data_IF_299514404805
#
_entry.id   IF_299514404805
#
_cell.length_a   1.000
_cell.length_b   1.000
_cell.length_c   1.000
_cell.angle_alpha   90.00
_cell.angle_beta   90.00
_cell.angle_gamma   90.00
#
_symmetry.space_group_name_H-M   'P 1'
#
loop_
_entity.id
_entity.type
_entity.pdbx_description
1 polymer ?
#
# COMPACT_ATOMS: atom_id res chain seq x y z
N UNK A 1 -14.13 32.21 -27.61
CA UNK A 1 -13.65 32.10 -26.61
C UNK A 1 -13.94 30.28 -26.78
N UNK A 2 -13.03 29.95 -27.36
CA UNK A 2 -13.11 28.52 -26.62
C UNK A 2 -13.61 28.08 -25.42
N UNK A 3 -14.54 27.26 -24.97
CA UNK A 3 -14.74 26.52 -23.86
C UNK A 3 -13.46 25.79 -23.95
N UNK A 4 -12.77 26.21 -22.93
CA UNK A 4 -11.95 25.31 -22.14
C UNK A 4 -11.62 23.98 -21.78
N UNK A 5 -11.14 22.92 -22.64
CA UNK A 5 -11.33 21.87 -22.39
C UNK A 5 -11.25 21.07 -21.03
N UNK A 6 -12.73 20.76 -20.95
CA UNK A 6 -13.03 20.08 -19.35
C UNK A 6 -11.36 19.05 -18.40
N UNK A 7 -11.51 19.47 -17.15
CA UNK A 7 -10.05 19.55 -16.38
C UNK A 7 -10.55 17.82 -16.43
N UNK A 8 -9.62 16.71 -16.80
CA UNK A 8 -9.66 15.02 -16.50
C UNK A 8 -8.45 14.74 -15.62
N UNK A 9 -8.16 14.57 -14.91
CA UNK A 9 -7.41 13.06 -13.97
C UNK A 9 -6.50 12.71 -14.88
N UNK A 10 -5.72 12.32 -15.92
CA UNK A 10 -5.65 11.72 -16.18
C UNK A 10 -4.14 12.22 -17.49
N UNK A 11 -3.12 11.38 -17.62
CA UNK A 11 -2.02 12.16 -17.87
C UNK A 11 -2.53 13.13 -19.24
N UNK A 12 -3.28 12.64 -20.29
CA UNK A 12 -4.01 14.01 -21.25
C UNK A 12 -4.59 15.03 -20.55
N UNK A 13 -5.19 15.01 -19.47
CA UNK A 13 -5.51 16.25 -18.83
C UNK A 13 -4.91 17.05 -17.85
N UNK A 14 -3.86 16.38 -17.45
CA UNK A 14 -2.85 16.83 -16.62
C UNK A 14 -1.49 17.96 -17.20
N UNK A 15 -1.42 17.72 -18.89
CA UNK A 15 -0.82 18.91 -19.56
C UNK A 15 -0.93 20.22 -19.78
N UNK A 16 -2.11 20.87 -19.23
CA UNK A 16 -2.51 21.91 -19.45
C UNK A 16 -2.14 22.60 -18.07
N UNK A 17 -1.18 22.20 -17.31
CA UNK A 17 -0.76 22.27 -15.65
C UNK A 17 -1.44 23.30 -15.28
N UNK A 18 -1.37 25.12 -16.21
CA UNK A 18 -1.83 26.18 -16.10
C UNK A 18 -3.07 26.48 -14.89
N UNK A 19 -4.22 25.24 -15.53
CA UNK A 19 -5.26 25.52 -15.46
C UNK A 19 -5.89 24.20 -14.09
N UNK A 20 -4.69 23.82 -13.68
CA UNK A 20 -4.74 22.78 -12.07
C UNK A 20 -4.18 23.63 -11.82
N UNK A 21 -2.80 24.62 -11.17
CA UNK A 21 -2.33 25.13 -10.33
C UNK A 21 -2.95 26.88 -10.39
N UNK A 22 -3.60 26.82 -11.22
CA UNK A 22 -4.29 28.23 -10.94
C UNK A 22 -5.39 28.03 -9.44
N UNK A 23 -6.05 26.27 -9.96
CA UNK A 23 -6.83 25.60 -8.82
C UNK A 23 -6.63 25.27 -7.84
N UNK A 24 -5.29 26.06 -7.33
CA UNK A 24 -4.49 25.46 -6.22
C UNK A 24 -4.27 23.96 -6.12
N UNK A 25 -4.09 23.21 -7.52
CA UNK A 25 -3.05 21.81 -7.20
C UNK A 25 -1.76 21.75 -7.32
N UNK A 26 -0.91 21.05 -6.53
CA UNK A 26 0.22 20.82 -6.91
C UNK A 26 0.41 19.53 -7.53
N UNK A 27 0.87 19.53 -8.54
CA UNK A 27 1.43 18.39 -9.73
C UNK A 27 2.57 17.70 -9.47
N UNK A 28 2.84 16.48 -10.03
CA UNK A 28 4.14 15.96 -9.80
C UNK A 28 5.24 16.84 -10.54
N UNK A 29 5.93 16.88 -9.68
CA UNK A 29 7.39 17.78 -10.88
C UNK A 29 8.49 16.53 -10.98
N UNK A 30 8.06 15.31 -11.61
CA UNK A 30 9.00 14.57 -12.12
C UNK A 30 8.95 14.11 -13.78
N UNK A 31 9.82 13.36 -14.30
CA UNK A 31 9.15 12.66 -15.28
C UNK A 31 8.28 11.42 -15.18
N UNK A 32 6.92 11.50 -15.18
CA UNK A 32 6.39 10.30 -14.86
C UNK A 32 6.57 9.26 -16.00
N UNK A 33 6.57 9.43 -16.76
CA UNK A 33 7.04 8.22 -18.04
C UNK A 33 8.16 7.99 -17.94
N UNK A 34 9.29 8.16 -17.82
CA UNK A 34 10.41 7.69 -17.73
C UNK A 34 10.44 6.83 -15.88
N UNK A 35 9.91 7.36 -14.90
CA UNK A 35 9.89 6.73 -13.65
C UNK A 35 8.71 5.24 -14.28
N UNK A 36 7.67 5.69 -15.24
CA UNK A 36 6.90 4.44 -15.40
C UNK A 36 7.72 3.37 -16.13
N UNK A 37 8.66 3.91 -16.77
CA UNK A 37 9.99 2.98 -17.63
C UNK A 37 10.72 2.16 -16.63
N UNK A 38 11.07 2.86 -16.19
CA UNK A 38 12.23 2.79 -14.51
C UNK A 38 11.52 1.72 -13.66
N UNK A 39 10.55 1.92 -13.28
CA UNK A 39 9.72 0.60 -12.04
C UNK A 39 9.81 -0.46 -13.16
N UNK A 40 8.67 -0.33 -14.28
CA UNK A 40 8.46 -1.29 -15.28
C UNK A 40 9.52 -2.26 -15.21
N UNK A 41 10.81 -2.02 -15.40
CA UNK A 41 12.20 -3.05 -15.93
C UNK A 41 12.60 -3.43 -14.36
N UNK A 42 12.61 -2.45 -13.21
CA UNK A 42 13.32 -2.26 -11.84
C UNK A 42 12.36 -2.08 -11.26
N UNK A 43 11.45 -2.70 -11.01
CA UNK A 43 10.36 -2.30 -9.67
C UNK A 43 10.83 -2.56 -8.10
N UNK A 44 10.94 -1.58 -7.40
CA UNK A 44 11.98 -1.74 -5.98
C UNK A 44 10.51 -1.94 -4.89
N UNK A 45 9.04 -1.42 -4.83
CA UNK A 45 8.21 -1.62 -4.27
C UNK A 45 7.10 -1.87 -4.75
N UNK A 46 6.03 -2.92 -4.50
CA UNK A 46 4.88 -3.48 -4.56
C UNK A 46 3.98 -2.88 -3.42
N UNK A 47 2.93 -2.54 -3.52
CA UNK A 47 1.70 -2.52 -2.12
C UNK A 47 0.52 -3.13 -2.46
N UNK A 48 0.04 -4.21 -1.63
CA UNK A 48 -1.12 -4.50 -1.76
C UNK A 48 -2.03 -4.00 -0.80
N UNK A 49 -3.39 -3.67 -1.28
CA UNK A 49 -4.54 -2.72 -0.70
C UNK A 49 -4.04 -1.62 -1.36
N UNK A 50 -5.19 -1.66 -2.05
CA UNK A 50 -5.39 -0.47 -3.19
C UNK A 50 -6.34 0.94 -2.09
N UNK A 51 -6.41 0.83 -1.22
CA UNK A 51 -7.38 1.50 -0.16
C UNK A 51 -7.14 3.07 -0.04
N UNK A 52 -7.88 3.79 1.01
CA UNK A 52 -7.40 5.46 0.81
C UNK A 52 -6.09 5.09 1.60
N UNK A 53 -5.97 4.80 2.49
CA UNK A 53 -4.55 5.14 3.57
C UNK A 53 -3.48 4.94 2.59
N UNK A 54 -3.31 3.65 1.82
CA UNK A 54 -2.22 3.71 0.84
C UNK A 54 -2.05 5.03 0.13
N UNK A 55 -2.63 5.16 -0.40
CA UNK A 55 -3.04 6.60 -1.43
C UNK A 55 -3.27 8.00 -0.62
N UNK A 56 -3.60 8.19 0.52
CA UNK A 56 -3.20 9.23 0.93
C UNK A 56 -1.43 9.50 1.89
N UNK A 57 -1.26 8.07 2.32
CA UNK A 57 0.10 8.24 2.86
C UNK A 57 1.62 7.95 2.03
N UNK A 58 1.54 6.25 1.60
CA UNK A 58 2.46 5.93 1.19
C UNK A 58 2.82 6.52 0.00
N UNK A 59 1.92 6.83 -0.89
CA UNK A 59 1.56 7.40 -2.41
C UNK A 59 1.87 8.89 -2.48
N UNK A 60 1.87 9.37 -1.25
CA UNK A 60 2.61 10.73 -1.33
C UNK A 60 3.80 10.79 -0.87
N UNK A 61 4.02 9.77 0.32
CA UNK A 61 5.23 9.70 1.05
C UNK A 61 6.38 9.58 -0.36
N UNK A 62 5.97 8.61 -2.01
CA UNK A 62 6.69 8.25 -2.72
C UNK A 62 6.92 9.40 -3.52
N UNK A 63 5.54 10.23 -3.72
CA UNK A 63 5.22 11.39 -4.65
C UNK A 63 6.75 12.64 -4.14
N UNK A 64 6.70 12.86 -2.88
CA UNK A 64 7.42 13.54 -2.31
C UNK A 64 8.75 13.28 -2.63
N UNK A 65 9.37 12.01 -2.40
CA UNK A 65 10.49 11.73 -2.42
C UNK A 65 11.07 11.55 -4.23
N UNK A 66 10.29 11.75 -5.11
CA UNK A 66 10.25 11.60 -6.68
C UNK A 66 10.36 12.94 -7.16
N UNK A 67 9.46 13.86 -6.40
CA UNK A 67 9.47 15.11 -6.84
C UNK A 67 10.60 15.89 -6.33
N UNK A 68 11.55 15.66 -5.42
CA UNK A 68 12.77 15.96 -4.90
C UNK A 68 13.90 15.27 -6.07
N UNK A 69 13.70 14.49 -7.04
CA UNK A 69 14.67 13.70 -7.48
C UNK A 69 15.12 12.81 -6.85
N UNK A 70 14.86 11.83 -5.70
CA UNK A 70 16.07 10.86 -4.71
C UNK A 70 15.99 9.73 -4.96
N UNK A 71 14.46 9.53 -5.69
CA UNK A 71 13.97 8.21 -6.69
C UNK A 71 13.83 8.10 -8.27
N UNK A 72 14.30 6.85 -8.72
CA UNK A 72 14.20 6.76 -9.93
C UNK A 72 12.62 5.63 -10.17
N UNK A 73 12.46 5.13 -9.19
CA UNK A 73 11.37 4.25 -9.63
C UNK A 73 9.92 4.87 -9.12
N UNK A 74 8.57 4.84 -9.07
CA UNK A 74 7.53 4.72 -8.66
C UNK A 74 7.57 3.16 -7.88
N UNK A 75 5.74 3.63 -7.39
CA UNK A 75 5.06 2.86 -6.71
C UNK A 75 4.38 1.63 -7.80
N UNK A 76 4.06 0.37 -7.53
CA UNK A 76 3.27 -0.68 -8.20
C UNK A 76 2.25 -0.73 -6.82
N UNK A 77 1.16 -0.65 -7.24
CA UNK A 77 -0.01 -1.18 -6.35
C UNK A 77 -0.99 -2.70 -6.94
N UNK A 78 -1.26 -3.41 -5.74
CA UNK A 78 -2.00 -4.58 -6.36
C UNK A 78 -3.44 -4.46 -5.27
N UNK A 79 -4.10 -4.97 -6.14
CA UNK A 79 -5.83 -5.25 -5.29
C UNK A 79 -6.33 -6.77 -5.23
N UNK A 80 -6.32 -7.16 -3.79
CA UNK A 80 -6.50 -9.05 -3.77
C UNK A 80 -8.37 -8.97 -3.52
N UNK A 81 -8.72 -7.78 -3.07
CA UNK A 81 -9.59 -8.27 -2.06
C UNK A 81 -11.08 -8.05 -3.29
N UNK A 82 -10.90 -6.51 -3.40
CA UNK A 82 -11.94 -6.14 -4.44
C UNK A 82 -11.63 -5.37 -6.00
N UNK A 83 -11.73 -6.08 -6.84
CA UNK A 83 -10.90 -5.96 -8.32
C UNK A 83 -11.04 -4.53 -8.92
N UNK A 84 -12.52 -4.23 -8.80
CA UNK A 84 -13.16 -3.08 -8.84
C UNK A 84 -12.45 -2.27 -8.86
N UNK A 85 -11.83 -1.57 -7.59
CA UNK A 85 -10.89 -0.01 -7.21
C UNK A 85 -9.89 -0.23 -8.43
N UNK A 86 -9.04 -1.67 -8.93
CA UNK A 86 -8.53 -1.65 -10.04
C UNK A 86 -9.28 -0.92 -11.44
N UNK A 87 -9.65 -1.49 -11.92
CA UNK A 87 -11.10 -1.22 -13.18
C UNK A 87 -11.57 -0.15 -12.84
N UNK A 88 -12.20 0.23 -12.15
CA UNK A 88 -13.23 1.40 -11.84
C UNK A 88 -12.30 2.94 -11.27
N UNK A 89 -11.60 2.50 -10.88
CA UNK A 89 -10.82 4.00 -9.91
C UNK A 89 -9.14 3.76 -10.53
N UNK A 90 -8.24 3.03 -10.18
CA UNK A 90 -7.01 3.32 -10.92
C UNK A 90 -6.61 3.35 -12.24
N UNK A 91 -7.08 2.59 -13.34
CA UNK A 91 -7.17 2.21 -14.63
C UNK A 91 -8.03 3.47 -15.32
N UNK A 92 -8.91 3.86 -15.10
CA UNK A 92 -9.58 4.86 -15.69
C UNK A 92 -8.56 6.53 -15.61
N UNK A 93 -7.98 6.54 -14.70
CA UNK A 93 -7.53 7.67 -13.77
C UNK A 93 -5.86 7.57 -14.39
N UNK A 94 -5.45 6.61 -15.49
CA UNK A 94 -4.23 6.48 -15.74
C UNK A 94 -2.97 6.31 -14.05
N UNK A 95 -4.00 5.92 -13.04
CA UNK A 95 -3.12 5.97 -11.98
C UNK A 95 -2.96 6.59 -11.09
N UNK A 96 -3.32 7.29 -11.41
CA UNK A 96 -3.45 9.04 -10.74
C UNK A 96 -4.72 9.23 -9.40
N UNK A 97 -4.32 9.44 -8.50
CA UNK A 97 -5.50 10.31 -7.10
C UNK A 97 -5.00 11.44 -6.91
N UNK A 98 -6.24 12.23 -5.96
CA UNK A 98 -6.24 13.27 -5.96
C UNK A 98 -6.01 13.57 -4.07
N UNK A 99 -4.96 13.74 -3.63
CA UNK A 99 -4.89 13.65 -2.30
C UNK A 99 -5.71 15.26 -2.02
N UNK A 100 -6.49 15.29 -0.62
CA UNK A 100 -6.67 16.55 -0.42
C UNK A 100 -6.91 16.59 1.31
N UNK A 101 -5.72 17.55 1.68
CA UNK A 101 -5.06 17.49 2.72
C UNK A 101 -5.62 18.45 3.70
N UNK A 102 -7.04 17.77 4.61
CA UNK A 102 -7.20 19.06 5.79
C UNK A 102 -6.53 19.28 6.46
N UNK A 103 -6.40 21.12 6.93
CA UNK A 103 -5.24 21.35 7.65
C UNK A 103 -6.00 22.21 8.56
N UNK A 104 -5.14 21.97 10.30
CA UNK A 104 -5.93 22.34 11.09
C UNK A 104 -6.19 23.66 11.54
N UNK A 105 -5.94 24.53 9.91
CA UNK A 105 -6.13 26.05 10.50
C UNK A 105 -7.15 25.87 9.36
N UNK A 106 -7.90 24.57 8.60
CA UNK A 106 -8.67 24.93 7.95
C UNK A 106 -9.24 25.43 6.48
N UNK A 107 -7.70 25.58 6.39
CA UNK A 107 -7.10 25.34 4.60
C UNK A 107 -7.10 23.50 4.19
N UNK A 108 -7.05 23.68 3.20
CA UNK A 108 -7.59 22.49 2.33
C UNK A 108 -6.45 22.57 0.99
N UNK A 109 -5.33 21.50 0.96
CA UNK A 109 -4.15 21.62 0.22
C UNK A 109 -4.84 20.57 -0.93
N UNK A 110 -4.50 20.77 -1.92
CA UNK A 110 -4.69 19.47 -3.31
C UNK A 110 -3.63 19.40 -4.17
N UNK A 111 -3.29 17.93 -3.87
CA UNK A 111 -2.18 17.49 -4.36
C UNK A 111 -2.54 15.75 -5.52
N UNK A 112 -2.36 16.40 -6.47
CA UNK A 112 -1.73 15.16 -7.63
C UNK A 112 -1.35 14.74 -7.52
N UNK A 113 -1.28 12.79 -6.87
CA UNK A 113 -0.57 11.85 -6.73
C UNK A 113 -0.46 11.18 -7.90
N UNK A 114 0.84 11.25 -8.40
CA UNK A 114 1.15 10.50 -9.33
C UNK A 114 2.24 9.26 -9.54
N UNK A 115 2.80 9.13 -8.39
CA UNK A 115 3.72 8.34 -7.63
C UNK A 115 3.27 6.55 -8.21
N UNK A 116 2.20 6.28 -7.70
CA UNK A 116 1.64 5.19 -8.25
C UNK A 116 1.66 5.02 -9.78
N UNK A 117 2.48 4.05 -10.69
CA UNK A 117 3.17 4.21 -12.17
C UNK A 117 2.11 2.83 -13.00
N UNK A 118 2.09 1.57 -11.91
CA UNK A 118 1.35 0.84 -12.40
C UNK A 118 0.74 0.08 -11.25
N UNK A 119 -0.70 -0.35 -11.66
CA UNK A 119 -1.84 -1.01 -11.07
C UNK A 119 -2.24 -2.31 -11.45
N UNK A 120 -2.24 -3.29 -10.77
CA UNK A 120 -2.25 -5.10 -10.74
C UNK A 120 -3.70 -5.28 -9.83
N UNK A 121 -4.64 -6.36 -10.41
CA UNK A 121 -4.88 -7.43 -9.84
C UNK A 121 -4.49 -8.87 -9.57
N UNK A 122 -4.58 -8.72 -8.32
CA UNK A 122 -4.59 -10.18 -7.71
C UNK A 122 -5.37 -11.57 -8.04
N UNK A 123 -5.34 -11.76 -8.92
CA UNK A 123 -6.07 -12.80 -9.20
C UNK A 123 -5.48 -13.75 -10.40
N UNK A 124 -4.91 -15.15 -9.61
CA UNK A 124 -4.89 -16.19 -9.85
C UNK A 124 -5.32 -17.21 -11.18
N UNK A 125 -6.78 -16.48 -11.67
CA UNK A 125 -7.40 -16.98 -12.85
C UNK A 125 -7.16 -16.30 -13.93
N UNK A 126 -6.61 -14.87 -13.73
CA UNK A 126 -6.29 -14.22 -14.43
C UNK A 126 -4.53 -14.31 -15.35
N UNK A 127 -4.52 -15.45 -16.12
CA UNK A 127 -3.08 -15.05 -16.28
C UNK A 127 -1.88 -14.15 -16.58
N UNK A 128 -2.56 -12.91 -17.56
CA UNK A 128 -1.99 -11.73 -17.42
C UNK A 128 -1.42 -10.28 -16.27
N UNK A 129 -2.85 -10.64 -15.55
CA UNK A 129 -2.29 -9.89 -14.23
C UNK A 129 -1.44 -10.75 -13.33
N UNK A 130 -1.64 -12.08 -13.14
CA UNK A 130 -0.95 -12.59 -12.47
C UNK A 130 0.58 -12.61 -12.66
N UNK A 131 0.61 -13.39 -14.27
CA UNK A 131 1.77 -13.55 -14.88
C UNK A 131 2.76 -12.44 -14.52
N UNK A 132 2.49 -10.81 -14.15
CA UNK A 132 2.60 -9.59 -14.29
C UNK A 132 3.41 -9.47 -12.94
N UNK A 133 2.55 -10.01 -12.26
CA UNK A 133 2.83 -9.96 -10.34
C UNK A 133 3.88 -11.31 -10.01
N UNK A 134 3.99 -12.22 -10.91
CA UNK A 134 5.26 -13.39 -11.07
C UNK A 134 7.03 -12.63 -11.42
N UNK A 135 6.18 -11.90 -12.65
CA UNK A 135 7.64 -11.11 -12.86
C UNK A 135 8.29 -10.06 -12.29
N UNK A 136 7.22 -9.31 -11.79
CA UNK A 136 8.12 -8.27 -10.25
C UNK A 136 8.96 -9.26 -9.20
N UNK A 137 8.08 -10.45 -8.82
CA UNK A 137 8.49 -10.80 -8.05
C UNK A 137 9.68 -11.90 -8.19
N UNK A 138 9.75 -11.98 -9.33
CA UNK A 138 11.24 -12.59 -9.96
C UNK A 138 12.33 -11.49 -10.44
N UNK A 139 11.91 -10.37 -10.15
CA UNK A 139 13.08 -9.23 -10.24
C UNK A 139 13.99 -9.02 -8.68
N UNK A 140 15.38 -8.50 -8.96
CA UNK A 140 16.49 -8.38 -7.98
C UNK A 140 16.17 -6.90 -7.13
N UNK A 141 15.74 -6.65 -8.08
CA UNK A 141 15.56 -4.78 -7.41
C UNK A 141 14.41 -4.97 -6.78
N UNK A 142 13.45 -6.30 -6.58
CA UNK A 142 12.62 -5.79 -5.82
C UNK A 142 12.84 -5.73 -4.33
N UNK A 143 12.65 -4.64 -3.38
CA UNK A 143 13.44 -4.40 -2.35
C UNK A 143 12.25 -4.76 -1.09
N UNK A 144 11.01 -4.79 -1.24
CA UNK A 144 9.86 -4.40 -0.32
C UNK A 144 8.77 -4.84 -0.90
N UNK A 145 7.81 -5.67 -0.26
CA UNK A 145 6.68 -5.45 -0.53
C UNK A 145 5.74 -5.32 0.95
N UNK A 146 4.40 -4.24 0.76
CA UNK A 146 4.01 -3.96 2.00
C UNK A 146 2.46 -4.00 1.77
N UNK A 147 1.66 -4.00 2.83
CA UNK A 147 0.16 -4.57 2.25
C UNK A 147 -0.85 -3.20 3.69
N UNK A 148 -1.57 -2.71 3.05
CA UNK A 148 -2.90 -2.00 4.09
C UNK A 148 -4.26 -2.97 3.88
N UNK A 149 -4.08 -4.32 3.72
CA UNK A 149 -5.49 -5.16 3.75
C UNK A 149 -6.16 -5.74 4.98
N UNK A 150 -6.33 -4.54 6.10
CA UNK A 150 -6.67 -4.53 7.04
C UNK A 150 -6.43 -6.06 7.47
N UNK A 151 -6.65 -6.31 8.87
CA UNK A 151 -6.19 -7.42 9.75
C UNK A 151 -7.05 -9.21 9.27
N UNK A 152 -8.26 -8.67 8.80
CA UNK A 152 -8.97 -10.09 8.27
C UNK A 152 -7.91 -10.23 6.93
N UNK A 153 -7.76 -9.65 6.51
CA UNK A 153 -6.54 -10.13 5.15
C UNK A 153 -5.79 -11.28 5.45
N UNK A 154 -4.95 -11.11 6.92
CA UNK A 154 -3.91 -11.85 7.03
C UNK A 154 -4.75 -13.64 8.04
N UNK A 155 -6.15 -13.25 8.22
CA UNK A 155 -6.84 -14.51 8.68
C UNK A 155 -7.04 -15.70 8.03
N UNK A 156 -6.36 -16.82 8.53
CA UNK A 156 -6.86 -18.44 7.68
C UNK A 156 -7.88 -19.05 8.18
N UNK A 157 -8.30 -18.43 9.38
CA UNK A 157 -9.69 -19.30 9.93
C UNK A 157 -10.75 -18.21 9.82
N UNK A 158 -12.23 -18.67 10.45
CA UNK A 158 -12.85 -17.59 11.33
C UNK A 158 -12.74 -17.63 12.27
N UNK A 159 -13.51 -16.62 13.22
CA UNK A 159 -13.98 -16.28 14.11
C UNK A 159 -14.10 -17.81 15.28
N UNK A 160 -14.69 -19.13 14.81
CA UNK A 160 -14.59 -20.03 15.75
C UNK A 160 -13.29 -20.93 15.04
N UNK A 161 -12.62 -20.55 14.66
CA UNK A 161 -11.25 -21.05 14.52
C UNK A 161 -11.19 -22.48 13.13
N UNK A 162 -12.36 -22.32 12.57
CA UNK A 162 -12.52 -22.93 11.49
C UNK A 162 -11.86 -22.61 10.42
N UNK A 163 -11.28 -23.39 9.46
CA UNK A 163 -10.14 -22.69 8.12
C UNK A 163 -11.23 -22.20 7.25
N UNK A 164 -10.78 -21.27 6.32
CA UNK A 164 -11.53 -20.82 5.32
C UNK A 164 -12.08 -21.52 4.12
N UNK A 165 -12.90 -21.95 3.92
CA UNK A 165 -12.86 -22.98 2.58
C UNK A 165 -11.72 -22.55 1.32
N UNK A 166 -11.75 -21.99 0.85
CA UNK A 166 -10.57 -21.31 -0.25
C UNK A 166 -8.96 -21.35 0.68
N UNK A 167 -9.04 -20.93 2.05
CA UNK A 167 -7.23 -21.69 2.42
C UNK A 167 -7.31 -22.96 2.11
N UNK A 168 -8.24 -23.83 3.00
CA UNK A 168 -8.14 -25.14 3.10
C UNK A 168 -8.17 -25.75 1.56
N UNK A 169 -8.42 -25.29 0.37
CA UNK A 169 -8.67 -25.71 -0.98
C UNK A 169 -7.38 -25.67 -1.54
N UNK A 170 -6.46 -24.45 -1.09
CA UNK A 170 -4.93 -23.80 -1.96
C UNK A 170 -4.26 -24.56 -1.01
N UNK A 171 -4.49 -25.10 0.38
CA UNK A 171 -3.74 -26.00 0.86
C UNK A 171 -3.30 -27.55 0.31
N UNK A 172 -4.64 -28.03 -0.75
CA UNK A 172 -4.86 -29.16 -0.90
C UNK A 172 -4.28 -28.92 -2.41
N UNK A 173 -4.29 -27.43 -2.90
CA UNK A 173 -3.82 -27.55 -4.55
C UNK A 173 -2.77 -27.29 -5.05
N UNK A 174 -1.65 -26.41 -3.60
CA UNK A 174 -0.62 -26.14 -3.77
C UNK A 174 -0.22 -24.57 -4.65
N UNK A 175 0.86 -24.27 -4.86
CA UNK A 175 1.11 -22.67 -5.09
C UNK A 175 0.89 -22.28 -6.26
N UNK A 176 0.43 -23.12 -7.30
CA UNK A 176 0.09 -22.59 -8.76
C UNK A 176 -0.75 -21.36 -9.14
N UNK A 177 -2.03 -22.26 -9.04
CA UNK A 177 -3.14 -21.11 -8.47
C UNK A 177 -4.01 -21.00 -7.47
N UNK A 178 -3.59 -20.28 -6.58
CA UNK A 178 -4.27 -20.08 -5.04
C UNK A 178 -5.24 -18.97 -5.11
N UNK A 179 -6.70 -19.66 -4.86
CA UNK A 179 -7.68 -18.78 -4.33
C UNK A 179 -7.47 -17.72 -3.43
N UNK A 180 -7.25 -18.26 -2.34
CA UNK A 180 -7.66 -17.16 -1.25
C UNK A 180 -6.05 -16.08 -1.38
N UNK A 181 -6.34 -14.88 -0.62
CA UNK A 181 -5.56 -13.70 -0.67
C UNK A 181 -4.12 -14.14 -0.29
N UNK A 182 -3.98 -15.13 0.73
CA UNK A 182 -2.73 -14.59 1.30
C UNK A 182 -2.18 -16.13 0.84
N UNK A 183 -3.13 -16.81 0.08
CA UNK A 183 -2.58 -17.78 -0.85
C UNK A 183 -1.65 -17.54 -2.23
N UNK A 184 -2.50 -16.44 -2.74
CA UNK A 184 -1.36 -15.67 -3.70
C UNK A 184 -0.82 -14.95 -3.48
N UNK A 185 -0.35 -14.33 -2.49
CA UNK A 185 1.09 -13.76 -2.02
C UNK A 185 2.00 -14.88 -1.62
N UNK A 186 1.64 -16.22 -0.98
CA UNK A 186 2.47 -17.11 -0.23
C UNK A 186 3.34 -17.89 -1.56
N UNK A 187 1.93 -18.23 -2.71
CA UNK A 187 2.65 -18.15 -3.89
C UNK A 187 3.74 -17.18 -4.76
N UNK A 188 3.56 -15.76 -4.81
CA UNK A 188 4.49 -14.80 -5.08
C UNK A 188 5.92 -15.20 -4.61
N UNK A 189 5.61 -15.19 -3.04
CA UNK A 189 7.12 -16.04 -2.67
C UNK A 189 7.87 -17.09 -2.87
N UNK A 190 6.68 -18.11 -3.51
CA UNK A 190 7.17 -18.81 -3.70
C UNK A 190 8.00 -18.99 -4.99
N UNK A 191 7.32 -18.12 -6.09
CA UNK A 191 7.80 -17.73 -7.59
C UNK A 191 8.97 -17.31 -7.05
N UNK A 192 9.23 -16.33 -6.30
CA UNK A 192 10.94 -15.30 -5.65
C UNK A 192 11.56 -16.52 -5.52
N UNK A 193 11.30 -17.48 -4.80
CA UNK A 193 11.76 -18.59 -3.87
C UNK A 193 12.94 -19.57 -5.51
N UNK A 194 11.96 -19.84 -5.99
CA UNK A 194 11.95 -20.43 -7.50
C UNK A 194 13.34 -19.98 -8.02
N UNK A 195 12.91 -18.84 -8.19
CA UNK A 195 14.01 -17.87 -8.96
C UNK A 195 15.43 -17.30 -8.45
N UNK A 196 15.92 -17.79 -7.44
CA UNK A 196 17.01 -18.60 -6.68
C UNK A 196 17.20 -17.32 -5.83
N UNK A 197 16.11 -17.35 -4.58
CA UNK A 197 15.49 -17.40 -3.36
C UNK A 197 16.39 -15.78 -2.77
N UNK A 198 15.91 -15.19 -3.73
CA UNK A 198 16.15 -13.50 -3.61
C UNK A 198 15.77 -12.78 -2.48
N UNK A 199 16.44 -12.29 -1.40
CA UNK A 199 15.80 -11.50 -0.50
C UNK A 199 14.51 -10.68 -0.71
N UNK A 200 14.03 -10.03 -0.04
CA UNK A 200 12.84 -9.60 0.58
C UNK A 200 12.00 -9.09 1.79
N UNK A 201 11.90 -7.85 2.09
CA UNK A 201 10.95 -7.45 2.94
C UNK A 201 9.10 -7.23 2.83
N UNK A 202 8.96 -7.94 3.85
CA UNK A 202 6.79 -8.17 3.40
C UNK A 202 6.76 -7.33 4.65
N UNK A 203 6.06 -5.90 4.60
CA UNK A 203 6.14 -5.16 5.98
C UNK A 203 4.49 -4.83 5.65
N UNK A 204 4.00 -5.55 6.83
CA UNK A 204 2.45 -4.98 7.45
C UNK A 204 2.34 -3.80 7.85
N UNK A 205 1.60 -2.93 7.03
CA UNK A 205 1.10 -1.48 7.79
C UNK A 205 0.01 -1.17 8.07
N UNK A 206 -0.58 -2.43 8.38
CA UNK A 206 -2.15 -2.38 8.96
C UNK A 206 -2.14 -2.22 10.49
N UNK A 207 -2.93 -1.40 10.73
CA UNK A 207 -3.32 -0.86 12.11
C UNK A 207 -3.60 -2.37 13.11
N UNK A 208 -2.70 -3.02 13.58
CA UNK A 208 -3.07 -4.10 14.18
C UNK A 208 -1.47 -4.64 15.27
N UNK A 209 -1.81 -4.98 16.34
CA UNK A 209 -0.35 -5.15 17.41
C UNK A 209 0.21 -6.24 16.13
N UNK A 210 1.61 -6.31 16.31
CA UNK A 210 2.71 -7.15 15.97
C UNK A 210 1.99 -8.04 14.58
N UNK A 211 1.51 -6.57 13.31
CA UNK A 211 1.71 -7.02 12.40
C UNK A 211 2.22 -7.99 11.20
N UNK A 212 3.27 -7.93 11.50
CA UNK A 212 4.71 -8.88 10.55
C UNK A 212 4.51 -10.21 11.31
N UNK A 213 4.55 -10.10 12.52
CA UNK A 213 4.42 -11.76 13.29
C UNK A 213 2.78 -12.65 12.32
N UNK A 214 1.84 -11.83 12.64
CA UNK A 214 0.45 -11.95 11.43
C UNK A 214 1.31 -12.36 10.56
N UNK A 215 1.23 -12.16 9.67
CA UNK A 215 2.14 -11.91 8.04
C UNK A 215 2.98 -13.13 8.31
N UNK A 216 3.86 -13.16 8.84
CA UNK A 216 5.02 -14.22 8.53
C UNK A 216 3.55 -15.75 9.10
N UNK A 217 3.00 -15.74 10.44
CA UNK A 217 2.24 -16.96 10.53
C UNK A 217 1.68 -17.17 9.63
N UNK A 218 0.70 -16.48 9.06
CA UNK A 218 0.25 -17.21 7.61
C UNK A 218 0.54 -17.25 6.54
N UNK A 219 1.94 -16.77 6.06
CA UNK A 219 2.84 -17.17 5.13
C UNK A 219 3.19 -18.44 5.21
N UNK A 220 3.85 -18.40 6.59
CA UNK A 220 4.69 -19.70 7.01
C UNK A 220 3.48 -21.10 6.98
N UNK A 221 2.54 -21.21 7.48
CA UNK A 221 1.45 -21.77 7.49
C UNK A 221 1.25 -22.25 5.75
N UNK A 222 1.41 -21.50 5.15
CA UNK A 222 0.97 -22.13 3.34
C UNK A 222 1.95 -22.53 3.26
N UNK A 223 3.48 -22.61 3.37
CA UNK A 223 4.64 -22.61 3.35
C UNK A 223 5.10 -24.40 3.74
N UNK A 224 4.42 -24.31 4.67
CA UNK A 224 4.20 -25.59 5.99
C UNK A 224 3.67 -26.72 4.90
N UNK A 225 2.07 -26.17 5.26
CA UNK A 225 1.27 -27.27 4.37
C UNK A 225 1.33 -27.56 2.78
N UNK A 226 1.98 -26.94 2.05
CA UNK A 226 2.42 -26.92 1.07
C UNK A 226 3.98 -27.83 0.78
N UNK A 227 4.43 -28.23 1.96
CA UNK A 227 5.88 -28.83 2.30
C UNK A 227 5.28 -30.40 2.35
N UNK A 228 4.47 -30.39 3.63
CA UNK A 228 3.96 -31.67 4.36
C UNK A 228 3.00 -32.52 3.49
N UNK A 229 2.51 -31.58 2.09
CA UNK A 229 1.72 -31.82 1.16
C UNK A 229 2.30 -32.00 -0.12
N UNK A 230 3.54 -32.31 -0.01
CA UNK A 230 4.90 -32.55 -1.41
C UNK A 230 4.21 -31.71 -2.29
N UNK A 231 3.62 -30.84 -2.18
CA UNK A 231 3.50 -29.59 -3.29
C UNK A 231 4.32 -28.12 -3.34
N UNK A 232 5.40 -27.98 -2.41
CA UNK A 232 6.35 -27.29 -2.80
C UNK A 232 7.82 -27.89 -1.50
N UNK A 233 8.71 -27.57 -2.26
CA UNK A 233 10.00 -27.81 -1.41
C UNK A 233 10.37 -27.94 -0.02
N UNK A 234 11.00 -28.40 0.85
CA UNK A 234 11.18 -28.00 2.57
C UNK A 234 12.17 -26.83 2.57
N UNK A 235 12.87 -26.70 1.18
CA UNK A 235 13.65 -25.08 1.37
C UNK A 235 13.25 -23.81 1.07
N UNK A 236 11.80 -24.04 0.92
CA UNK A 236 10.28 -23.16 0.61
C UNK A 236 10.23 -22.87 2.23
N UNK A 237 10.22 -23.32 2.84
CA UNK A 237 9.72 -23.14 4.34
C UNK A 237 11.33 -22.93 5.33
N UNK A 238 11.77 -23.11 4.66
CA UNK A 238 13.43 -22.55 5.49
C UNK A 238 13.56 -21.45 4.65
N UNK A 239 13.39 -20.95 3.31
CA UNK A 239 13.22 -19.22 2.87
C UNK A 239 12.22 -18.70 3.85
N UNK A 240 11.32 -18.93 3.74
CA UNK A 240 10.54 -18.02 4.79
C UNK A 240 11.09 -17.75 6.11
N UNK A 241 12.16 -18.81 6.78
CA UNK A 241 12.19 -18.48 8.17
C UNK A 241 13.51 -18.12 8.02
N UNK A 242 14.07 -17.74 6.67
CA UNK A 242 15.44 -17.12 7.19
C UNK A 242 15.22 -15.53 7.28
N UNK A 243 15.57 -15.26 8.01
CA UNK A 243 15.31 -13.65 7.79
C UNK A 243 16.28 -12.66 7.17
N UNK A 244 17.44 -13.23 6.91
CA UNK A 244 18.02 -13.06 6.08
C UNK A 244 17.85 -12.75 4.51
N UNK A 245 16.75 -13.63 4.43
CA UNK A 245 16.34 -13.62 2.69
C UNK A 245 14.97 -13.31 2.99
N UNK A 246 13.55 -13.50 3.80
CA UNK A 246 12.70 -13.06 3.86
C UNK A 246 12.38 -12.41 5.50
N UNK A 247 11.94 -11.05 5.25
CA UNK A 247 11.94 -10.34 6.81
C UNK A 247 10.22 -10.20 7.04
N UNK A 248 9.65 -9.87 7.54
CA UNK A 248 8.43 -9.51 8.58
C UNK A 248 8.22 -8.27 9.57
N UNK A 249 8.74 -7.68 8.74
CA UNK A 249 9.10 -6.28 9.82
C UNK A 249 7.55 -5.96 10.33
N UNK A 250 7.82 -5.60 12.17
CA UNK A 250 6.59 -5.04 13.01
C UNK A 250 6.69 -3.42 12.03
N UNK A 251 5.16 -2.82 11.95
CA UNK A 251 5.53 -1.22 11.92
C UNK A 251 4.57 -0.87 12.84
N UNK A 252 4.13 0.51 13.24
CA UNK A 252 3.05 1.21 13.76
C UNK A 252 2.91 2.18 12.45
N UNK A 253 1.33 2.06 12.26
CA UNK A 253 1.16 3.30 11.27
C UNK A 253 -0.49 4.00 12.09
N UNK A 254 -0.52 5.45 12.18
CA UNK A 254 -1.28 6.21 12.43
C UNK A 254 -1.59 7.61 11.80
N UNK A 255 -2.78 7.46 10.85
CA UNK A 255 -3.40 8.10 9.36
C UNK A 255 -4.70 7.96 10.11
N UNK A 256 -5.64 9.60 10.06
CA UNK A 256 -6.84 9.38 9.90
C UNK A 256 -7.51 9.72 8.71
N UNK A 257 -7.87 8.71 7.71
CA UNK A 257 -8.35 8.76 6.07
C UNK A 257 -10.22 8.55 6.22
N UNK A 258 -10.73 9.64 6.50
CA UNK A 258 -12.52 9.07 6.47
C UNK A 258 -12.72 8.62 5.47
N UNK A 259 -14.21 8.24 5.17
CA UNK A 259 -14.61 7.87 3.96
C UNK A 259 -14.66 9.27 3.28
N UNK A 260 -14.87 9.33 1.62
CA UNK A 260 -14.54 10.28 0.75
C UNK A 260 -16.25 11.27 1.32
N UNK A 261 -15.25 12.82 2.23
CA UNK A 261 -16.78 13.36 2.84
C UNK A 261 -17.31 14.38 1.90
N UNK A 262 -18.29 14.78 2.13
CA UNK A 262 -19.37 14.96 1.25
C UNK A 262 -19.04 16.60 0.59
N UNK A 263 -18.56 17.13 1.55
CA UNK A 263 -18.17 18.70 1.52
C UNK A 263 -16.53 19.11 0.44
N UNK A 264 -15.75 17.41 0.45
CA UNK A 264 -14.57 17.77 -0.14
C UNK A 264 -14.89 17.19 -1.30
N UNK A 265 -15.42 16.49 -1.71
CA UNK A 265 -16.82 15.93 -3.15
C UNK A 265 -17.19 17.65 -3.59
N UNK A 266 -17.81 18.57 -2.64
CA UNK A 266 -18.51 19.63 -3.55
C UNK A 266 -17.14 20.77 -3.05
N UNK A 267 -16.45 20.67 -2.93
CA UNK A 267 -15.02 21.81 -3.47
C UNK A 267 -14.34 20.88 -4.72
N UNK A 268 -14.11 19.83 -5.08
CA UNK A 268 -13.70 19.10 -6.33
C UNK A 268 -14.73 19.39 -7.25
N UNK A 269 -16.14 19.50 -7.11
CA UNK A 269 -16.96 19.54 -8.24
C UNK A 269 -17.01 21.20 -8.28
N UNK A 270 -16.81 22.16 -7.88
CA UNK A 270 -16.27 23.32 -7.94
C UNK A 270 -15.53 23.53 -8.94
N UNK A 271 -14.35 22.95 -8.81
CA UNK A 271 -13.28 22.69 -9.68
C UNK A 271 -13.76 22.37 -10.92
N UNK A 272 -14.68 22.06 -11.35
CA UNK A 272 -14.63 21.53 -12.96
C UNK A 272 -13.94 20.10 -13.41
N UNK A 273 -13.78 19.18 -12.65
CA UNK A 273 -12.96 18.01 -12.99
C UNK A 273 -13.73 16.96 -13.32
N UNK A 274 -14.02 16.30 -14.81
CA UNK A 274 -14.61 15.56 -14.63
C UNK A 274 -14.08 14.01 -14.18
N UNK A 275 -14.86 12.98 -14.57
CA UNK A 275 -14.79 11.69 -14.00
C UNK A 275 -14.25 11.41 -12.33
N UNK A 276 -14.26 12.65 -11.58
CA UNK A 276 -14.58 12.28 -10.21
C UNK A 276 -15.52 11.81 -9.54
N UNK A 277 -16.73 10.92 -9.45
CA UNK A 277 -17.84 10.66 -9.48
C UNK A 277 -17.24 9.41 -8.43
N UNK A 278 -17.68 9.57 -6.92
CA UNK A 278 -17.66 8.36 -6.47
C UNK A 278 -18.42 7.13 -7.00
N UNK A 279 -17.55 5.44 -7.03
CA UNK A 279 -18.33 4.60 -7.38
C UNK A 279 -18.67 3.75 -6.17
N UNK A 280 -19.37 2.98 -6.21
CA UNK A 280 -20.34 1.63 -5.09
C UNK A 280 -19.73 0.77 -6.26
N UNK A 281 -18.54 -0.18 -5.60
CA UNK A 281 -18.20 -2.07 -6.21
C UNK A 281 -19.11 -3.28 -5.83
N UNK A 282 -19.54 -3.45 -6.60
CA UNK A 282 -19.89 -4.97 -6.04
C UNK A 282 -20.08 -5.44 -4.71
N UNK A 283 -18.89 -5.57 -4.13
CA UNK A 283 -18.47 -5.66 -3.18
C UNK A 283 -18.84 -4.73 -1.73
N UNK A 284 -19.42 -3.55 -2.10
CA UNK A 284 -19.68 -2.31 -1.41
C UNK A 284 -18.83 -1.35 -1.10
N UNK A 285 -17.68 -1.17 -1.94
CA UNK A 285 -16.10 -0.77 -1.51
C UNK A 285 -16.85 0.88 -2.06
N UNK A 286 -16.95 1.70 -1.51
CA UNK A 286 -16.81 2.89 -2.03
C UNK A 286 -15.48 3.53 -1.80
N UNK A 287 -15.27 3.85 -3.57
CA UNK A 287 -14.28 4.15 -4.13
C UNK A 287 -14.49 5.41 -5.07
N UNK A 288 -13.46 6.79 -5.10
CA UNK A 288 -13.39 7.90 -5.53
C UNK A 288 -11.84 7.85 -6.20
N UNK A 289 -11.41 8.84 -7.53
CA UNK A 289 -10.14 9.03 -7.81
C UNK A 289 -9.78 10.36 -6.70
N UNK A 290 -10.19 10.44 -5.66
CA UNK A 290 -9.63 11.64 -4.55
C UNK A 290 -9.66 10.58 -2.95
N UNK A 291 -8.93 11.06 -2.33
CA UNK A 291 -9.01 10.75 -0.72
C UNK A 291 -8.75 12.08 -0.04
N UNK A 292 -9.50 12.10 1.22
CA UNK A 292 -9.67 13.22 1.80
C UNK A 292 -8.54 12.53 3.18
N UNK A 293 -7.67 13.07 3.81
CA UNK A 293 -6.89 12.92 4.83
C UNK A 293 -6.36 14.11 5.87
N UNK A 294 -6.05 13.87 6.94
CA UNK A 294 -5.83 14.94 7.99
C UNK A 294 -4.24 15.32 7.50
N UNK A 295 -3.48 15.91 8.05
CA UNK A 295 -2.09 16.29 7.61
C UNK A 295 -1.11 15.63 9.14
N UNK A 296 -1.83 15.21 9.81
CA UNK A 296 -0.73 14.68 10.65
C UNK A 296 -0.64 13.05 10.17
N UNK A 297 0.47 12.25 10.18
CA UNK A 297 0.51 11.36 9.83
C UNK A 297 2.00 10.30 10.61
N UNK A 298 1.84 9.20 11.30
CA UNK A 298 3.09 8.53 11.49
C UNK A 298 3.37 7.16 10.98
N UNK A 299 4.56 6.87 10.60
CA UNK A 299 4.48 5.42 9.69
C UNK A 299 6.10 4.96 10.52
N UNK A 300 5.81 4.37 11.68
CA UNK A 300 7.09 3.90 12.02
C UNK A 300 7.61 2.08 11.90
N UNK A 301 8.59 1.77 11.46
CA UNK A 301 8.67 0.54 10.83
C UNK A 301 9.88 0.07 11.40
N UNK A 302 10.26 -1.55 11.84
CA UNK A 302 10.93 -1.85 12.13
C UNK A 302 12.43 -1.89 11.20
N UNK A 303 13.06 -1.78 11.39
CA UNK A 303 14.78 -1.87 10.16
C UNK A 303 15.09 -3.07 9.71
N UNK A 304 14.30 -3.75 9.43
CA UNK A 304 15.22 -5.27 9.20
C UNK A 304 14.66 -5.37 7.40
N UNK A 305 15.26 -5.16 6.62
CA UNK A 305 15.36 -5.24 4.44
C UNK A 305 16.22 -5.83 4.46
N UNK A 306 15.96 -7.11 4.11
CA UNK A 306 17.52 -7.84 3.44
C UNK A 306 18.26 -7.47 2.50
N UNK A 307 17.20 -6.98 1.73
CA UNK A 307 17.15 -6.48 0.30
C UNK A 307 17.80 -4.96 0.39
N UNK A 308 18.25 -4.50 1.31
CA UNK A 308 17.75 -2.93 1.62
C UNK A 308 15.97 -2.60 0.94
N UNK A 309 15.78 -1.32 1.36
CA UNK A 309 14.85 -0.62 1.12
C UNK A 309 15.09 0.78 0.38
N UNK A 310 13.68 1.71 -0.20
CA UNK A 310 13.55 2.90 -0.86
C UNK A 310 13.97 3.90 1.04
N UNK A 311 15.17 5.19 0.85
CA UNK A 311 15.47 6.31 2.07
C UNK A 311 13.92 6.69 2.46
N UNK A 312 13.17 5.83 2.49
CA UNK A 312 11.96 6.41 3.10
C UNK A 312 11.67 7.18 4.31
N UNK A 313 12.69 7.43 5.34
CA UNK A 313 13.22 8.07 6.04
C UNK A 313 13.10 9.74 5.24
N UNK A 314 13.27 10.10 4.27
CA UNK A 314 13.14 11.37 3.51
C UNK A 314 11.95 11.68 3.30
N UNK A 315 11.19 10.89 3.92
CA UNK A 315 9.42 11.02 3.43
C UNK A 315 9.08 11.21 4.67
N UNK A 316 9.99 11.01 5.79
CA UNK A 316 8.73 11.18 7.38
C UNK A 316 8.88 9.97 7.83
N UNK A 317 8.84 8.21 6.90
CA UNK A 317 9.40 7.27 7.80
C UNK A 317 9.57 7.08 8.44
N UNK A 318 9.76 6.44 9.56
CA UNK A 318 11.02 6.27 10.93
C UNK A 318 10.98 5.41 10.73
N UNK A 319 12.22 4.83 10.92
CA UNK A 319 13.14 3.44 11.20
C UNK A 319 13.86 3.18 12.03
N UNK A 320 13.47 2.51 13.10
CA UNK A 320 14.02 2.07 14.44
C UNK A 320 14.09 0.27 14.60
N UNK A 321 14.48 -0.25 16.03
CA UNK A 321 14.55 -1.40 16.39
C UNK A 321 13.07 -2.18 16.74
N UNK A 322 13.06 -3.40 16.21
CA UNK A 322 11.68 -4.13 17.49
C UNK A 322 10.86 -3.62 17.81
N UNK A 323 12.03 -3.46 19.07
CA UNK A 323 11.71 -3.27 20.62
C UNK A 323 11.25 -1.91 20.76
N UNK A 324 11.68 -1.04 19.90
CA UNK A 324 11.19 0.47 20.20
C UNK A 324 9.59 0.35 19.19
N UNK A 325 9.71 -0.49 17.72
CA UNK A 325 8.54 -0.14 17.31
C UNK A 325 7.55 -1.03 18.33
N UNK A 326 7.81 -2.16 19.42
CA UNK A 326 6.75 -2.55 20.48
C UNK A 326 6.25 -1.45 21.18
N UNK A 327 7.00 -0.67 21.46
CA UNK A 327 6.72 0.45 23.02
C UNK A 327 5.74 1.73 22.04
N UNK A 328 6.07 2.11 20.89
CA UNK A 328 5.30 2.72 20.10
C UNK A 328 3.74 2.25 20.07
N UNK A 329 3.67 1.05 19.25
CA UNK A 329 2.36 0.29 19.03
C UNK A 329 1.36 0.49 20.58
N UNK A 330 2.43 -0.01 21.75
CA UNK A 330 1.46 0.09 23.07
C UNK A 330 1.25 1.34 22.95
N UNK A 331 1.81 2.57 23.04
CA UNK A 331 1.47 3.75 23.12
C UNK A 331 -0.01 4.16 22.45
N UNK A 332 0.32 3.60 21.07
CA UNK A 332 -0.94 4.29 20.23
C UNK A 332 -2.45 3.92 20.89
N UNK A 333 -1.88 1.96 21.13
CA UNK A 333 -2.96 1.40 21.24
C UNK A 333 -3.78 1.76 22.79
N UNK A 334 -3.08 2.61 24.10
CA UNK A 334 -3.24 3.06 25.10
C UNK A 334 -3.93 4.23 25.22
N UNK A 335 -3.43 5.14 23.93
CA UNK A 335 -3.40 6.49 24.15
C UNK A 335 -5.44 6.19 22.99
N UNK A 336 -5.42 4.89 22.21
CA UNK A 336 -6.97 5.11 21.45
C UNK A 336 -7.59 4.86 22.28
N UNK A 337 -7.57 4.23 23.80
CA UNK A 337 -8.41 3.77 24.53
C UNK A 337 -8.91 5.27 25.49
N UNK A 338 -7.85 6.16 25.72
CA UNK A 338 -7.91 7.25 26.40
C UNK A 338 -8.94 8.10 25.45
N UNK A 339 -8.47 8.21 24.64
CA UNK A 339 -8.89 9.67 23.06
C UNK A 339 -9.97 9.23 22.98
N UNK A 340 -10.84 8.16 23.15
CA UNK A 340 -12.42 7.84 23.34
C UNK A 340 -12.93 8.48 24.26
N UNK A 341 -12.58 9.84 24.85
CA UNK A 341 -12.74 10.75 25.86
C UNK A 341 -12.12 11.88 25.80
N UNK A 342 -11.10 12.09 24.69
CA UNK A 342 -10.22 13.63 24.93
C UNK A 342 -9.47 13.70 23.63
N UNK A 343 -9.60 13.97 22.58
CA UNK A 343 -9.57 14.11 21.17
C UNK A 343 -7.72 14.87 20.99
N UNK A 344 -6.67 14.22 21.88
CA UNK A 344 -5.16 14.57 21.78
C UNK A 344 -3.95 13.75 21.92
N UNK A 345 -4.54 12.68 21.14
CA UNK A 345 -3.73 11.40 20.40
C UNK A 345 -2.51 11.78 19.78
N UNK A 346 -2.68 12.33 19.02
CA UNK A 346 -1.53 12.63 17.81
C UNK A 346 -0.40 14.17 18.80
N UNK A 347 -0.73 14.46 19.46
CA UNK A 347 0.22 16.24 20.76
C UNK A 347 0.95 14.74 21.25
N UNK A 348 0.84 13.97 21.98
CA UNK A 348 1.72 13.10 22.61
C UNK A 348 2.76 12.14 22.08
N UNK A 349 2.19 11.57 21.12
CA UNK A 349 2.88 10.72 20.25
C UNK A 349 3.77 11.40 19.18
N UNK A 350 3.41 12.46 18.87
CA UNK A 350 4.25 13.69 18.01
C UNK A 350 5.59 14.04 18.95
N UNK A 351 5.39 14.25 20.23
CA UNK A 351 6.42 14.56 21.10
C UNK A 351 7.77 13.82 21.60
N UNK A 352 6.64 12.17 21.81
CA UNK A 352 7.43 11.36 22.29
C UNK A 352 8.47 10.34 20.95
N UNK A 353 8.31 10.32 19.36
CA UNK A 353 8.45 10.63 18.53
C UNK A 353 9.79 11.13 17.95
N UNK A 354 9.40 12.87 18.29
CA UNK A 354 10.52 13.57 18.14
C UNK A 354 11.36 13.81 18.92
N UNK A 355 11.22 13.02 20.17
CA UNK A 355 12.27 13.27 21.19
C UNK A 355 12.98 12.08 21.22
N UNK A 356 12.23 10.90 20.83
CA UNK A 356 13.27 9.76 21.59
C UNK A 356 13.33 8.95 20.18
N UNK A 357 13.22 9.25 18.59
CA UNK A 357 13.18 8.58 17.19
C UNK A 357 14.34 9.47 16.39
N UNK A 358 14.72 10.48 16.83
CA UNK A 358 15.49 11.70 16.07
C UNK A 358 16.61 11.56 16.14
#
# INVERSE_FOLDING_TARGET
MEKGKAMELSTLGLKDRAQWEAKGYQLPQFDRAAVTEATRENPCWIHFGAGNIFRAFQANVMQNILNRGEMETGLIVAEGFDYEIIEKMNRPHDDYSILVTLKADGSVEKTVVGSVVESCILDSENEGEYGRLKEIFCKQSLQMVSFTITEKGYSLANGKGELLPAVAADFAAGPEKPASYIGKVASLLYTRFKNGQLPIAMVSMDNCSHNGDKLYAAIHTFAEKWAENGLAEKDFVNYINDREKVSFPWSMIDKITPRPDASVEEILKKDEIDGLDPVVTSKNTYVAPFVNAEECEYLVIEDWFPNGRPELEKGGIMFTDRATVDKVEKIESLHLLESASHGSCSVWLSAWLHKDLR
#
